data_IF_386086818194
#
_entry.id   IF_386086818194
#
_cell.length_a   1.000
_cell.length_b   1.000
_cell.length_c   1.000
_cell.angle_alpha   90.00
_cell.angle_beta   90.00
_cell.angle_gamma   90.00
#
_symmetry.space_group_name_H-M   'P 1'
#
loop_
_entity.id
_entity.type
_entity.pdbx_description
1 polymer ?
#
# COMPACT_ATOMS: atom_id res chain seq x y z
N UNK A 1 10.24 28.44 7.45
CA UNK A 1 9.45 28.94 5.67
C UNK A 1 9.03 27.49 6.01
N UNK A 2 7.73 27.58 6.19
CA UNK A 2 6.37 26.65 6.43
C UNK A 2 6.25 25.07 5.63
N UNK A 3 7.48 24.23 5.87
CA UNK A 3 7.28 22.84 4.82
C UNK A 3 5.81 21.85 5.06
N UNK A 4 4.74 22.84 5.25
CA UNK A 4 3.19 22.00 5.02
C UNK A 4 3.51 20.60 4.67
N UNK A 5 2.97 19.45 4.78
CA UNK A 5 3.11 18.50 4.65
C UNK A 5 1.37 19.00 3.68
N UNK A 6 1.07 18.12 2.38
CA UNK A 6 -0.12 18.57 2.37
C UNK A 6 -1.40 17.73 3.18
N UNK A 7 -2.00 18.84 3.48
CA UNK A 7 -3.28 18.51 5.05
C UNK A 7 -4.61 17.24 4.11
N UNK A 8 -4.29 16.05 5.01
CA UNK A 8 -5.20 15.18 4.84
C UNK A 8 -6.27 15.49 4.61
N UNK A 9 -7.33 14.93 3.32
CA UNK A 9 -8.49 15.43 3.53
C UNK A 9 -9.68 14.80 3.82
N UNK A 10 -10.60 14.73 4.71
CA UNK A 10 -11.66 13.88 5.40
C UNK A 10 -12.20 12.75 3.85
N UNK A 11 -11.77 11.63 4.40
CA UNK A 11 -12.43 10.36 3.63
C UNK A 11 -11.03 9.63 3.84
N UNK A 12 -9.37 10.30 3.60
CA UNK A 12 -8.57 9.57 4.07
C UNK A 12 -7.22 9.60 5.37
N UNK A 13 -7.99 10.41 6.30
CA UNK A 13 -7.61 10.59 7.42
C UNK A 13 -7.21 9.45 8.17
N UNK A 14 -8.21 8.50 8.37
CA UNK A 14 -8.63 7.04 9.61
C UNK A 14 -7.05 6.12 9.14
N UNK A 15 -7.13 6.07 7.19
CA UNK A 15 -6.46 4.87 6.67
C UNK A 15 -4.87 5.70 6.04
N UNK A 16 -5.07 6.76 6.51
CA UNK A 16 -3.71 7.42 5.91
C UNK A 16 -2.88 7.42 7.42
N UNK A 17 -3.42 7.44 8.74
CA UNK A 17 -3.00 7.56 9.85
C UNK A 17 -2.66 5.70 10.20
N UNK A 18 -3.58 4.71 9.74
CA UNK A 18 -3.27 3.44 9.84
C UNK A 18 -1.56 2.85 8.75
N UNK A 19 -1.81 3.47 7.32
CA UNK A 19 -0.08 3.30 6.90
C UNK A 19 0.83 4.35 7.47
N UNK A 20 0.68 5.12 7.73
CA UNK A 20 1.74 5.65 8.85
C UNK A 20 2.23 5.55 10.23
N UNK A 21 1.58 4.40 10.96
CA UNK A 21 1.44 3.99 12.56
C UNK A 21 2.85 3.23 12.68
N UNK A 22 3.55 2.77 12.10
CA UNK A 22 4.43 1.90 12.14
C UNK A 22 6.00 2.85 11.91
N UNK A 23 5.74 4.15 11.42
CA UNK A 23 6.73 4.70 11.16
C UNK A 23 6.78 6.30 12.36
N UNK A 24 5.62 6.41 13.01
CA UNK A 24 5.59 7.05 13.84
C UNK A 24 6.30 7.14 15.48
N UNK A 25 6.55 8.58 15.86
CA UNK A 25 7.62 8.21 17.26
C UNK A 25 6.23 7.54 18.36
N UNK A 26 6.85 6.74 19.26
CA UNK A 26 6.06 6.19 20.55
C UNK A 26 4.97 7.12 21.02
N UNK A 27 5.12 8.06 21.57
CA UNK A 27 4.04 9.32 21.77
C UNK A 27 2.79 9.35 20.48
N UNK A 28 3.17 9.58 19.07
CA UNK A 28 2.64 9.81 18.14
C UNK A 28 1.61 8.52 17.62
N UNK A 29 2.25 7.60 17.97
CA UNK A 29 1.89 6.00 17.45
C UNK A 29 0.73 5.80 18.60
N UNK A 30 0.98 6.15 19.81
CA UNK A 30 -0.22 6.31 21.07
C UNK A 30 -1.34 7.07 20.87
N UNK A 31 -1.11 8.32 20.19
CA UNK A 31 -2.52 9.22 19.48
C UNK A 31 -2.87 8.68 18.72
N UNK A 32 -2.24 8.15 17.39
CA UNK A 32 -2.81 7.70 15.95
C UNK A 32 -3.63 6.15 16.47
N UNK A 33 -2.97 5.11 17.14
CA UNK A 33 -3.80 4.16 17.72
C UNK A 33 -5.01 4.69 18.57
N UNK A 34 -5.16 5.72 19.39
CA UNK A 34 -6.36 5.93 19.96
C UNK A 34 -7.17 6.40 18.89
N UNK A 35 -7.02 7.52 17.98
CA UNK A 35 -7.74 7.93 17.27
C UNK A 35 -8.59 6.98 16.24
N UNK A 36 -7.61 5.91 16.26
CA UNK A 36 -7.99 4.68 14.79
C UNK A 36 -9.22 4.05 15.82
N UNK A 37 -8.76 3.50 16.91
CA UNK A 37 -9.67 3.06 17.67
C UNK A 37 -11.10 3.45 18.27
N UNK A 38 -11.40 4.74 18.43
CA UNK A 38 -12.18 5.61 18.83
C UNK A 38 -12.46 6.95 18.23
N UNK A 39 -12.55 6.50 16.73
CA UNK A 39 -12.37 8.18 16.10
C UNK A 39 -13.89 9.15 16.05
N UNK A 40 -14.78 8.07 16.46
CA UNK A 40 -16.05 9.09 17.27
C UNK A 40 -15.92 9.41 18.18
N UNK A 41 -14.98 9.35 19.29
CA UNK A 41 -15.34 9.52 20.33
C UNK A 41 -13.73 11.10 20.24
N UNK A 42 -13.03 10.53 19.80
CA UNK A 42 -12.04 11.98 19.50
C UNK A 42 -12.92 12.82 19.17
N UNK A 43 -13.77 12.85 17.96
CA UNK A 43 -14.75 14.44 17.93
C UNK A 43 -14.87 15.17 19.18
N UNK A 44 -15.53 14.45 19.96
CA UNK A 44 -16.39 14.94 21.35
C UNK A 44 -14.89 15.41 22.41
N UNK A 45 -14.09 15.07 22.63
CA UNK A 45 -12.59 15.13 22.80
C UNK A 45 -12.03 16.73 23.30
N UNK A 46 -11.92 17.54 24.11
CA UNK A 46 -11.21 18.39 24.73
C UNK A 46 -9.44 17.68 24.76
N UNK A 47 -8.85 18.76 24.09
CA UNK A 47 -7.12 18.49 24.04
C UNK A 47 -6.48 17.69 24.96
N UNK A 48 -7.20 18.30 26.32
CA UNK A 48 -6.44 17.88 27.41
C UNK A 48 -7.09 16.45 28.21
N UNK A 49 -8.10 16.08 27.35
CA UNK A 49 -8.93 14.78 27.73
C UNK A 49 -8.15 13.39 26.55
N UNK A 50 -7.68 13.79 25.53
CA UNK A 50 -7.00 13.59 24.58
C UNK A 50 -5.60 12.80 24.86
N UNK A 51 -5.16 14.18 25.72
CA UNK A 51 -3.65 14.28 26.39
C UNK A 51 -3.17 13.29 27.03
N UNK A 52 -4.56 13.32 27.86
CA UNK A 52 -4.76 11.97 29.33
C UNK A 52 -5.01 11.19 28.81
N UNK A 53 -5.75 10.17 27.91
CA UNK A 53 -6.31 9.10 27.57
C UNK A 53 -5.21 8.41 26.89
N UNK A 54 -3.74 9.63 26.18
CA UNK A 54 -2.67 9.09 25.23
C UNK A 54 -1.41 9.01 26.18
N UNK A 55 -1.54 9.04 27.11
CA UNK A 55 -0.12 10.37 28.16
C UNK A 55 0.98 10.76 27.44
N UNK A 56 -0.05 11.95 26.23
CA UNK A 56 0.86 12.48 25.37
C UNK A 56 0.91 13.82 25.81
N UNK A 57 1.70 14.58 26.06
CA UNK A 57 1.56 16.23 26.41
C UNK A 57 0.48 17.22 25.40
N UNK A 58 -0.04 17.88 25.70
CA UNK A 58 -0.69 18.68 24.91
C UNK A 58 -0.32 19.63 23.41
N UNK A 59 1.45 19.97 23.54
CA UNK A 59 1.99 20.35 22.86
C UNK A 59 2.14 18.70 21.98
N UNK A 60 2.34 18.08 22.42
CA UNK A 60 3.26 16.81 21.44
C UNK A 60 1.66 16.57 20.73
N UNK A 61 0.26 16.62 20.86
CA UNK A 61 -0.81 16.17 20.35
C UNK A 61 -0.77 17.65 19.08
N UNK A 62 -0.45 18.82 19.76
CA UNK A 62 -0.64 19.91 18.32
C UNK A 62 0.55 19.52 17.23
N UNK A 63 1.66 19.37 17.50
CA UNK A 63 2.93 18.89 16.63
C UNK A 63 2.13 17.78 16.24
N UNK A 64 1.70 16.66 16.49
CA UNK A 64 1.22 15.72 15.60
C UNK A 64 -0.09 15.85 14.64
N UNK A 65 -1.26 16.85 15.32
CA UNK A 65 -1.88 17.60 13.84
C UNK A 65 -1.06 18.44 12.89
N UNK A 66 0.12 18.74 13.21
CA UNK A 66 0.89 19.57 12.39
C UNK A 66 1.47 18.35 11.56
N UNK A 67 1.99 17.55 11.83
CA UNK A 67 2.60 16.59 10.99
C UNK A 67 1.89 15.99 9.92
N UNK A 68 -0.01 15.84 10.12
CA UNK A 68 -0.64 15.35 9.54
C UNK A 68 -0.97 16.86 8.20
N UNK A 69 -0.27 17.82 8.45
CA UNK A 69 -1.08 18.97 7.48
C UNK A 69 -2.03 20.27 8.19
N UNK A 70 -2.37 19.84 9.34
CA UNK A 70 -3.61 21.05 10.23
C UNK A 70 -2.80 21.63 10.87
N UNK A 71 -3.41 22.68 11.16
CA UNK A 71 -2.73 23.96 12.15
C UNK A 71 -2.91 23.82 13.83
N UNK A 72 -4.21 22.91 14.11
CA UNK A 72 -3.82 22.30 15.29
C UNK A 72 -5.01 21.34 15.79
N UNK A 73 -5.45 21.06 16.73
CA UNK A 73 -6.42 19.87 17.13
C UNK A 73 -7.32 20.34 16.52
N UNK A 74 -7.98 21.34 16.99
CA UNK A 74 -9.29 21.57 16.82
C UNK A 74 -9.54 21.51 14.77
N UNK A 75 -8.66 22.32 14.41
CA UNK A 75 -8.91 21.83 13.09
C UNK A 75 -8.73 20.42 12.41
N UNK A 76 -7.94 19.60 13.09
CA UNK A 76 -7.96 18.49 13.04
C UNK A 76 -9.37 17.43 13.31
N UNK A 77 -9.73 17.94 14.49
CA UNK A 77 -11.12 17.28 14.84
C UNK A 77 -12.30 17.87 13.98
N UNK A 78 -12.51 18.93 13.38
CA UNK A 78 -13.48 18.91 12.33
C UNK A 78 -13.43 18.14 11.04
N UNK A 79 -12.33 18.18 10.51
CA UNK A 79 -12.53 17.11 9.34
C UNK A 79 -12.64 15.48 9.40
N UNK A 80 -11.89 15.02 10.81
CA UNK A 80 -11.87 14.00 11.54
C UNK A 80 -13.84 13.60 11.55
N UNK A 81 -14.59 14.69 12.26
CA UNK A 81 -15.86 15.00 12.61
C UNK A 81 -16.50 14.27 11.13
N UNK A 82 -16.33 15.00 10.25
CA UNK A 82 -16.51 15.01 8.79
C UNK A 82 -16.66 13.63 8.19
N UNK A 83 -15.18 12.87 8.13
CA UNK A 83 -14.78 11.48 7.82
C UNK A 83 -15.54 10.70 8.38
N UNK A 84 -16.03 10.66 9.32
CA UNK A 84 -16.58 9.67 10.81
C UNK A 84 -18.00 9.85 10.50
N UNK A 85 -18.84 11.24 10.43
CA UNK A 85 -20.26 10.65 9.85
C UNK A 85 -20.30 10.45 8.76
N UNK A 86 -19.58 10.32 7.33
CA UNK A 86 -19.59 9.54 6.38
C UNK A 86 -19.49 8.19 6.14
N UNK A 87 -18.48 7.91 7.04
CA UNK A 87 -18.45 6.18 7.02
C UNK A 87 -19.34 5.86 7.86
N UNK A 88 -20.11 6.41 9.08
CA UNK A 88 -21.33 5.55 9.73
C UNK A 88 -22.62 5.23 8.96
N UNK A 89 -22.36 6.14 7.89
CA UNK A 89 -23.56 5.61 7.07
C UNK A 89 -23.40 4.73 6.24
N UNK A 90 -21.92 3.75 6.27
CA UNK A 90 -21.73 2.44 5.79
C UNK A 90 -21.59 1.18 6.39
N UNK A 91 -21.40 1.67 7.36
CA UNK A 91 -20.17 0.70 8.39
C UNK A 91 -21.11 0.20 9.55
N UNK A 92 -21.96 -0.06 9.70
CA UNK A 92 -22.41 -0.57 11.02
C UNK A 92 -21.84 -2.21 12.07
N UNK A 93 -20.50 -2.27 10.76
CA UNK A 93 -19.81 -3.67 11.19
C UNK A 93 -18.07 -3.52 11.13
N UNK A 94 -17.61 -2.76 11.61
CA UNK A 94 -16.25 -2.32 11.65
C UNK A 94 -14.97 -2.86 12.55
N UNK A 95 -16.00 -3.87 13.75
CA UNK A 95 -14.62 -3.87 14.94
C UNK A 95 -14.65 -5.61 14.76
N UNK A 96 -15.55 -6.53 14.13
CA UNK A 96 -15.73 -8.03 14.51
C UNK A 96 -15.26 -8.97 13.25
N UNK A 97 -14.33 -8.38 12.42
CA UNK A 97 -13.89 -9.49 11.41
C UNK A 97 -13.09 -10.67 11.88
N UNK A 98 -12.35 -10.96 13.63
CA UNK A 98 -11.77 -11.57 13.93
C UNK A 98 -13.27 -12.34 14.00
N UNK A 99 -12.40 -14.28 13.70
CA UNK A 99 -12.41 -15.44 14.09
C UNK A 99 -12.95 -15.40 15.37
N UNK A 100 -14.16 -15.53 15.65
CA UNK A 100 -14.58 -15.73 16.94
C UNK A 100 -14.54 -18.07 16.72
N UNK A 101 -14.86 -18.33 18.25
CA UNK A 101 -14.94 -19.94 18.42
C UNK A 101 -15.89 -20.40 18.09
N UNK A 102 -17.36 -19.83 18.13
CA UNK A 102 -18.42 -19.52 17.93
C UNK A 102 -19.17 -19.55 15.94
N UNK A 103 -18.29 -18.90 15.56
CA UNK A 103 -18.30 -18.66 14.04
C UNK A 103 -18.65 -19.60 13.23
N UNK A 104 -19.39 -20.07 12.33
CA UNK A 104 -19.86 -21.13 11.71
C UNK A 104 -18.73 -20.75 10.05
N UNK A 105 -18.94 -21.73 9.10
CA UNK A 105 -18.00 -21.12 7.72
C UNK A 105 -18.79 -19.92 7.23
N UNK A 106 -20.42 -19.74 7.45
CA UNK A 106 -20.91 -18.92 6.47
C UNK A 106 -20.42 -17.37 6.88
N UNK A 107 -20.79 -17.75 8.86
CA UNK A 107 -19.86 -16.21 9.57
C UNK A 107 -18.45 -16.11 9.20
N UNK A 108 -17.37 -16.73 8.90
CA UNK A 108 -16.50 -16.60 8.94
C UNK A 108 -16.22 -16.16 7.43
N UNK A 109 -16.87 -16.85 5.91
CA UNK A 109 -16.87 -16.47 4.80
C UNK A 109 -17.57 -15.06 4.88
N UNK A 110 -18.63 -14.45 5.59
CA UNK A 110 -18.92 -13.06 5.46
C UNK A 110 -17.76 -11.66 5.93
N UNK A 111 -17.55 -12.64 6.87
CA UNK A 111 -16.48 -11.29 7.76
C UNK A 111 -15.05 -10.91 6.83
N UNK A 112 -14.53 -12.37 6.13
CA UNK A 112 -13.69 -12.44 4.92
C UNK A 112 -13.77 -11.53 4.18
N UNK A 113 -14.85 -11.59 3.57
CA UNK A 113 -15.65 -10.65 2.79
C UNK A 113 -15.59 -9.22 3.08
N UNK A 114 -16.03 -9.03 4.01
CA UNK A 114 -16.14 -7.71 4.29
C UNK A 114 -14.97 -7.43 4.58
N UNK A 115 -14.00 -7.57 5.34
CA UNK A 115 -12.21 -7.42 5.24
C UNK A 115 -11.92 -7.19 3.89
N UNK A 116 -12.18 -8.06 2.68
CA UNK A 116 -11.48 -7.69 2.04
C UNK A 116 -11.92 -6.70 0.92
N UNK A 117 -13.45 -6.24 0.91
CA UNK A 117 -13.91 -5.08 0.60
C UNK A 117 -13.53 -4.00 1.41
N UNK A 118 -12.95 -3.96 2.49
CA UNK A 118 -12.80 -3.12 3.29
C UNK A 118 -10.78 -2.88 2.69
N UNK A 119 -10.25 -3.31 2.81
CA UNK A 119 -8.92 -3.55 2.20
C UNK A 119 -9.16 -2.78 0.79
N UNK A 120 -9.84 -3.52 -0.69
CA UNK A 120 -9.97 -2.54 -1.16
C UNK A 120 -10.35 -1.18 -1.16
N UNK A 121 -11.16 -0.42 -0.62
CA UNK A 121 -11.68 0.43 -0.34
C UNK A 121 -10.56 1.90 0.28
N UNK A 122 -9.65 1.08 0.90
CA UNK A 122 -8.79 1.62 1.69
C UNK A 122 -7.50 1.70 0.62
N UNK A 123 -7.41 0.28 -0.36
CA UNK A 123 -6.28 0.99 -1.35
C UNK A 123 -6.98 1.78 -1.76
N UNK A 124 -7.69 2.09 -2.54
CA UNK A 124 -8.28 3.25 -3.45
C UNK A 124 -7.92 4.58 -3.13
N UNK A 125 -8.03 4.53 -1.57
CA UNK A 125 -8.66 5.79 -1.27
C UNK A 125 -6.93 6.07 -1.28
N UNK A 126 -5.81 5.53 -0.57
CA UNK A 126 -4.92 5.43 -0.09
C UNK A 126 -3.77 5.50 -1.45
N UNK A 127 -4.32 5.27 -2.70
CA UNK A 127 -3.56 4.73 -3.73
C UNK A 127 -3.31 6.14 -5.07
N UNK A 128 -1.84 6.72 -5.19
CA UNK A 128 -2.09 7.85 -5.79
C UNK A 128 -2.16 7.49 -7.17
N UNK A 129 -3.49 7.86 -7.78
CA UNK A 129 -3.99 7.32 -9.20
C UNK A 129 -2.81 7.95 -10.09
N UNK A 130 -2.46 9.24 -9.87
CA UNK A 130 -1.72 9.57 -10.43
C UNK A 130 -0.62 8.90 -10.98
N UNK A 131 0.41 8.96 -9.65
CA UNK A 131 1.29 7.59 -9.56
C UNK A 131 1.56 6.86 -10.38
N UNK A 132 0.04 5.94 -10.06
CA UNK A 132 -0.11 4.77 -10.87
C UNK A 132 -0.15 4.85 -12.31
N UNK A 133 -0.03 6.52 -12.99
CA UNK A 133 0.00 6.29 -14.35
C UNK A 133 1.01 6.69 -14.74
N UNK A 134 2.00 7.76 -13.54
CA UNK A 134 2.88 7.20 -13.97
C UNK A 134 4.09 6.27 -14.43
N UNK A 135 4.02 5.75 -13.23
CA UNK A 135 4.05 4.31 -13.00
C UNK A 135 3.66 3.38 -14.11
N UNK A 136 2.70 3.12 -14.97
CA UNK A 136 2.03 2.93 -16.29
C UNK A 136 3.07 3.02 -17.77
N UNK A 137 3.29 4.98 -17.62
CA UNK A 137 3.84 5.30 -18.78
C UNK A 137 5.44 4.89 -18.61
N UNK A 138 5.91 4.47 -17.67
CA UNK A 138 7.53 3.98 -17.24
C UNK A 138 7.72 2.37 -17.70
N UNK A 139 6.80 1.99 -17.57
CA UNK A 139 7.03 -0.09 -17.96
C UNK A 139 6.65 -0.06 -18.88
N UNK A 140 5.88 0.71 -19.83
CA UNK A 140 5.55 0.54 -21.43
C UNK A 140 7.12 0.46 -22.20
N UNK A 141 7.94 1.38 -21.92
CA UNK A 141 8.94 2.25 -23.09
C UNK A 141 10.46 1.05 -22.23
N UNK A 142 9.94 0.03 -21.02
CA UNK A 142 11.02 -0.33 -20.09
C UNK A 142 11.72 -1.52 -21.09
N UNK A 143 13.29 -1.29 -20.94
CA UNK A 143 14.29 -2.26 -21.34
C UNK A 143 13.61 -3.69 -20.91
N UNK A 144 13.94 -3.75 -19.47
CA UNK A 144 13.67 -4.76 -18.55
C UNK A 144 12.77 -4.12 -17.30
N UNK A 145 11.64 -5.00 -16.41
CA UNK A 145 11.48 -4.78 -15.43
C UNK A 145 11.68 -6.46 -14.59
N UNK A 146 12.17 -6.01 -13.48
CA UNK A 146 12.40 -6.81 -12.17
C UNK A 146 11.23 -6.24 -11.17
N UNK A 147 11.10 -7.22 -11.04
CA UNK A 147 10.05 -7.31 -9.61
C UNK A 147 10.49 -8.40 -8.43
N UNK A 148 10.77 -7.60 -7.06
CA UNK A 148 11.58 -8.39 -6.40
C UNK A 148 10.53 -8.14 -4.82
N UNK A 149 10.33 -9.83 -4.19
CA UNK A 149 9.53 -9.56 -3.50
C UNK A 149 9.81 -10.54 -1.84
N UNK A 150 9.90 -10.91 -1.03
CA UNK A 150 9.39 -12.13 -0.39
C UNK A 150 8.56 -12.83 0.24
N UNK A 151 8.63 -13.86 0.54
CA UNK A 151 7.55 -14.47 1.48
C UNK A 151 5.89 -14.41 0.35
N UNK A 152 5.17 -13.86 1.17
CA UNK A 152 3.59 -13.64 0.22
C UNK A 152 3.65 -12.40 -0.63
N UNK A 153 4.73 -11.63 -0.79
CA UNK A 153 4.76 -10.47 -1.87
C UNK A 153 5.51 -11.56 -2.86
N UNK A 154 6.53 -11.88 -2.47
CA UNK A 154 7.13 -12.63 -3.63
C UNK A 154 6.22 -13.45 -4.89
N UNK A 155 4.57 -14.20 -3.90
CA UNK A 155 3.73 -14.77 -4.65
C UNK A 155 3.63 -13.83 -5.45
N UNK A 156 2.64 -12.65 -5.22
CA UNK A 156 2.17 -11.40 -5.85
C UNK A 156 3.42 -11.06 -7.20
N UNK A 157 4.18 -11.33 -7.03
CA UNK A 157 5.47 -10.64 -7.48
C UNK A 157 5.40 -11.75 -9.04
N UNK A 158 5.47 -12.88 -8.71
CA UNK A 158 5.26 -14.00 -9.59
C UNK A 158 3.96 -13.79 -10.59
N UNK A 159 2.98 -13.65 -9.75
CA UNK A 159 1.59 -13.68 -10.26
C UNK A 159 1.90 -11.97 -11.44
N UNK A 160 2.69 -10.94 -11.04
CA UNK A 160 2.79 -10.40 -11.91
C UNK A 160 3.28 -9.75 -12.88
N UNK A 161 4.34 -10.62 -12.86
CA UNK A 161 5.28 -11.31 -14.01
C UNK A 161 4.39 -12.31 -14.88
N UNK A 162 3.89 -13.08 -14.65
CA UNK A 162 2.97 -14.07 -15.56
C UNK A 162 2.32 -13.24 -16.08
N UNK A 163 1.67 -11.94 -15.35
CA UNK A 163 0.50 -11.40 -16.45
C UNK A 163 0.93 -10.32 -17.52
N UNK A 164 2.09 -9.51 -16.75
CA UNK A 164 2.86 -8.71 -17.95
C UNK A 164 3.65 -9.16 -18.73
N UNK A 165 4.17 -10.56 -18.70
CA UNK A 165 5.09 -11.16 -19.98
C UNK A 165 3.76 -11.85 -20.72
N UNK A 166 2.34 -12.13 -20.61
CA UNK A 166 1.50 -12.19 -21.56
C UNK A 166 1.30 -11.05 -22.35
N UNK A 167 1.55 -9.94 -22.03
CA UNK A 167 1.20 -8.58 -22.56
C UNK A 167 2.51 -7.97 -23.75
N UNK A 168 3.70 -9.18 -23.19
CA UNK A 168 4.59 -8.80 -24.02
C UNK A 168 6.03 -7.94 -23.47
N UNK A 169 5.59 -7.64 -22.20
CA UNK A 169 6.98 -6.82 -21.22
C UNK A 169 7.77 -7.64 -20.81
N UNK A 170 9.39 -7.29 -21.21
CA UNK A 170 10.19 -7.76 -20.86
C UNK A 170 10.30 -8.20 -18.94
N UNK A 171 9.54 -9.06 -18.63
CA UNK A 171 9.62 -8.96 -17.23
C UNK A 171 10.07 -9.93 -15.92
N UNK A 172 11.24 -10.41 -15.25
CA UNK A 172 11.46 -11.08 -14.43
C UNK A 172 10.80 -10.60 -12.83
N UNK A 173 10.56 -11.69 -11.99
CA UNK A 173 10.49 -11.99 -10.74
C UNK A 173 11.28 -12.74 -9.90
N UNK A 174 12.28 -11.96 -8.91
CA UNK A 174 13.03 -12.64 -8.36
C UNK A 174 12.16 -12.63 -6.60
N UNK A 175 12.08 -14.12 -6.33
CA UNK A 175 12.04 -14.47 -4.53
C UNK A 175 12.53 -14.80 -3.95
N UNK A 176 14.10 -14.94 -4.19
CA UNK A 176 15.09 -15.29 -3.10
C UNK A 176 16.40 -14.32 -3.24
N UNK A 177 16.45 -13.77 -2.35
CA UNK A 177 17.51 -13.13 -2.30
C UNK A 177 19.18 -12.86 -2.85
N UNK A 178 19.69 -13.96 -3.05
CA UNK A 178 20.53 -14.17 -4.16
C UNK A 178 20.32 -13.65 -5.68
N UNK A 179 19.13 -13.97 -5.75
CA UNK A 179 18.58 -13.94 -7.08
C UNK A 179 18.21 -12.32 -7.15
N UNK A 180 17.74 -12.01 -6.32
CA UNK A 180 16.70 -10.19 -6.62
C UNK A 180 18.56 -9.39 -6.52
N UNK A 181 19.44 -10.05 -5.38
CA UNK A 181 21.03 -9.17 -5.73
C UNK A 181 21.66 -8.95 -6.88
N UNK A 182 21.52 -10.24 -7.73
CA UNK A 182 22.43 -10.43 -9.03
C UNK A 182 21.28 -9.50 -10.13
N UNK A 183 20.31 -9.56 -9.86
CA UNK A 183 19.49 -8.85 -10.99
C UNK A 183 19.30 -7.53 -10.64
N UNK A 184 19.32 -7.20 -9.59
CA UNK A 184 19.05 -5.91 -9.46
C UNK A 184 20.87 -4.83 -9.20
N UNK A 185 21.78 -5.66 -9.16
CA UNK A 185 22.89 -5.05 -9.68
C UNK A 185 23.69 -4.94 -11.44
N UNK A 186 22.90 -5.76 -12.00
CA UNK A 186 23.10 -5.91 -13.36
C UNK A 186 22.14 -4.91 -14.51
N UNK A 187 20.94 -4.50 -13.54
CA UNK A 187 20.01 -3.29 -14.54
C UNK A 187 21.09 -1.90 -14.71
N UNK A 188 20.08 -1.16 -15.49
CA UNK A 188 21.07 0.03 -16.06
C UNK A 188 19.55 1.04 -16.66
N UNK A 189 20.03 2.10 -16.44
CA UNK A 189 19.05 3.23 -17.45
C UNK A 189 17.92 2.82 -18.09
N UNK A 190 17.05 2.94 -17.76
CA UNK A 190 15.79 2.06 -18.90
C UNK A 190 15.12 1.29 -18.49
N UNK A 191 15.72 0.51 -17.47
CA UNK A 191 15.51 -0.63 -16.80
C UNK A 191 14.13 -0.38 -15.57
N UNK A 192 13.07 -1.06 -14.98
CA UNK A 192 12.55 -0.26 -14.09
C UNK A 192 12.13 -1.88 -12.86
N UNK A 193 12.35 -1.32 -11.69
CA UNK A 193 12.74 -2.31 -10.36
C UNK A 193 11.52 -1.48 -9.79
N UNK A 194 10.43 -2.64 -9.15
CA UNK A 194 9.59 -3.37 -8.33
C UNK A 194 9.92 -3.56 -7.31
N UNK A 195 10.06 -2.87 -6.42
CA UNK A 195 10.08 -3.84 -4.82
C UNK A 195 8.36 -4.17 -3.85
N UNK A 196 8.19 -5.27 -3.99
CA UNK A 196 6.60 -5.09 -3.25
C UNK A 196 7.63 -5.95 -1.58
N UNK A 197 6.83 -5.12 -0.69
CA UNK A 197 7.17 -5.32 0.75
C UNK A 197 5.87 -5.02 1.73
N UNK A 198 5.28 -5.49 2.27
CA UNK A 198 3.83 -4.91 2.62
C UNK A 198 4.65 -4.09 4.25
N UNK A 199 5.38 -3.74 4.68
CA UNK A 199 6.26 -3.49 5.90
C UNK A 199 7.05 -2.09 5.55
N UNK A 200 7.25 -2.58 4.18
CA UNK A 200 8.28 -1.92 3.55
C UNK A 200 9.95 -1.46 4.16
N UNK A 201 9.98 -2.84 4.86
CA UNK A 201 11.61 -2.59 5.90
C UNK A 201 12.05 -4.28 5.81
N UNK A 202 11.74 -5.07 4.77
CA UNK A 202 12.33 -6.46 4.54
C UNK A 202 13.23 -6.05 3.84
N UNK A 203 14.62 -6.42 4.62
CA UNK A 203 16.06 -6.07 4.67
C UNK A 203 16.44 -6.48 3.23
N UNK A 204 15.79 -7.97 2.49
CA UNK A 204 16.25 -8.39 1.27
C UNK A 204 15.44 -7.39 0.01
N UNK A 205 14.27 -6.78 0.00
CA UNK A 205 13.44 -6.04 -0.77
C UNK A 205 14.36 -4.81 -1.03
N UNK A 206 14.63 -4.10 0.25
CA UNK A 206 14.86 -3.12 0.37
C UNK A 206 16.35 -3.00 -0.02
N UNK A 207 17.25 -4.24 0.28
CA UNK A 207 18.79 -4.10 -0.16
C UNK A 207 18.52 -4.67 -2.14
N UNK A 208 17.88 -4.96 -2.84
CA UNK A 208 17.69 -5.20 -3.98
C UNK A 208 17.58 -4.16 -4.61
N UNK A 209 16.26 -3.39 -3.78
CA UNK A 209 16.01 -2.03 -4.21
C UNK A 209 16.69 -1.01 -4.64
N UNK A 210 17.28 -0.70 -3.35
CA UNK A 210 19.07 -0.32 -3.32
C UNK A 210 19.80 -0.56 -4.27
N UNK A 211 20.26 -1.64 -4.74
CA UNK A 211 21.34 -1.84 -5.81
C UNK A 211 20.88 -1.20 -7.05
N UNK A 212 19.49 -2.27 -7.36
CA UNK A 212 18.91 -1.39 -8.61
C UNK A 212 18.82 -0.04 -8.50
N UNK A 213 18.54 0.80 -7.86
CA UNK A 213 19.24 2.06 -8.11
C UNK A 213 20.25 3.12 -8.18
N UNK A 214 20.86 1.99 -7.67
CA UNK A 214 22.69 2.74 -7.71
C UNK A 214 22.87 2.15 -8.90
N UNK A 215 22.72 1.27 -9.73
CA UNK A 215 22.63 0.79 -10.58
C UNK A 215 22.11 1.80 -12.34
N UNK A 216 21.20 2.48 -11.89
CA UNK A 216 20.68 3.45 -12.56
C UNK A 216 19.08 3.16 -13.26
N UNK A 217 18.56 1.77 -12.56
CA UNK A 217 17.44 1.47 -12.77
C UNK A 217 16.46 2.52 -11.72
N UNK A 218 14.88 2.76 -12.91
CA UNK A 218 13.68 3.79 -12.18
C UNK A 218 13.04 2.59 -10.85
N UNK A 219 12.93 2.85 -9.93
CA UNK A 219 12.49 2.34 -8.54
C UNK A 219 11.23 2.11 -8.32
N UNK A 220 10.21 1.93 -8.28
CA UNK A 220 8.88 1.30 -7.73
C UNK A 220 8.99 0.74 -6.37
N UNK A 221 8.24 1.26 -5.25
CA UNK A 221 7.95 0.53 -4.33
C UNK A 221 6.20 0.68 -4.46
N UNK A 222 6.06 -0.92 -4.02
CA UNK A 222 4.51 -1.47 -3.69
C UNK A 222 4.52 -1.57 -2.13
N UNK A 223 3.74 -0.66 -1.01
CA UNK A 223 4.24 -0.90 0.30
C UNK A 223 2.71 -0.04 1.51
N UNK A 224 2.51 -0.74 2.19
CA UNK A 224 1.56 -0.26 3.16
C UNK A 224 1.86 0.87 3.68
N UNK A 225 3.40 0.72 4.33
CA UNK A 225 4.22 1.09 4.97
C UNK A 225 4.68 2.81 4.72
N UNK A 226 4.12 3.76 4.66
CA UNK A 226 4.25 5.20 4.20
C UNK A 226 5.56 5.81 4.91
N UNK A 227 5.66 5.55 5.99
CA UNK A 227 7.09 5.83 6.48
C UNK A 227 8.60 4.99 6.60
N UNK A 228 8.48 3.75 5.75
CA UNK A 228 9.18 2.94 5.86
C UNK A 228 10.65 3.44 5.05
N UNK A 229 11.87 2.50 5.08
CA UNK A 229 12.93 2.61 4.27
C UNK A 229 12.99 2.15 2.84
N UNK A 230 11.81 1.20 2.32
CA UNK A 230 11.59 1.09 0.91
C UNK A 230 10.61 2.57 0.10
N UNK A 231 10.50 3.28 0.65
CA UNK A 231 9.34 5.02 0.74
C UNK A 231 10.86 5.73 0.43
N UNK A 232 11.48 5.84 1.43
CA UNK A 232 12.86 6.70 0.77
C UNK A 232 13.81 6.12 -0.15
N UNK A 233 14.41 4.98 -0.54
CA UNK A 233 14.59 4.61 -1.37
C UNK A 233 13.95 4.62 -2.88
N UNK A 234 12.93 4.62 -2.89
CA UNK A 234 12.04 4.29 -4.47
C UNK A 234 11.48 5.64 -5.00
N UNK A 235 11.68 5.97 -6.57
CA UNK A 235 11.57 6.91 -7.47
C UNK A 235 10.19 7.60 -7.26
N UNK A 236 9.32 6.53 -7.33
CA UNK A 236 7.79 6.36 -6.99
C UNK A 236 6.91 5.43 -5.88
N UNK A 237 6.35 5.73 -5.35
CA UNK A 237 5.26 5.23 -3.92
C UNK A 237 4.30 4.50 -4.09
N UNK A 238 3.51 3.92 -4.37
CA UNK A 238 2.19 2.97 -4.30
C UNK A 238 2.05 2.74 -3.19
N UNK A 239 1.07 3.06 -2.60
CA UNK A 239 0.76 3.13 -1.19
C UNK A 239 -0.60 2.23 -1.14
N UNK A 240 -0.57 0.72 -0.75
CA UNK A 240 -1.46 -0.02 -1.01
C UNK A 240 -2.39 0.15 0.51
N UNK A 241 -3.81 -0.17 0.95
CA UNK A 241 -4.41 -0.68 1.98
C UNK A 241 -4.19 -2.09 2.53
N UNK A 242 -4.17 -1.88 3.47
CA UNK A 242 -4.34 -2.87 4.57
C UNK A 242 -3.80 -2.97 6.20
N UNK A 243 -5.00 -1.91 7.03
CA UNK A 243 -5.02 -1.72 7.77
C UNK A 243 -4.77 -3.13 9.18
N UNK A 244 -4.81 -4.44 8.46
CA UNK A 244 -4.64 -5.44 9.39
C UNK A 244 -3.52 -5.33 10.31
N UNK A 245 -3.95 -5.84 11.95
CA UNK A 245 -2.61 -5.88 12.70
C UNK A 245 -1.17 -6.45 12.74
N UNK A 246 -0.43 -5.85 12.93
CA UNK A 246 1.22 -6.56 13.36
C UNK A 246 1.62 -7.70 13.14
N UNK A 247 0.81 -8.81 12.89
CA UNK A 247 1.27 -10.28 13.09
C UNK A 247 0.71 -10.69 11.52
N UNK A 248 -0.13 -9.65 11.02
CA UNK A 248 -0.84 -10.48 9.26
C UNK A 248 -0.47 -9.98 7.85
N UNK A 249 0.97 -9.75 8.04
CA UNK A 249 1.82 -9.32 6.85
C UNK A 249 1.77 -10.13 5.75
N UNK A 250 1.39 -11.84 6.33
CA UNK A 250 0.56 -12.92 5.14
C UNK A 250 -0.52 -12.98 5.12
N UNK A 251 -1.38 -12.02 5.56
CA UNK A 251 -2.83 -12.59 4.85
C UNK A 251 -3.33 -11.88 3.90
N UNK A 252 -4.43 -12.79 3.57
CA UNK A 252 -5.15 -12.45 2.19
C UNK A 252 -5.39 -10.75 2.45
N UNK A 253 -5.98 -9.90 3.12
CA UNK A 253 -5.79 -8.11 2.66
C UNK A 253 -4.74 -8.29 2.16
N UNK A 254 -3.58 -8.34 2.87
CA UNK A 254 -1.97 -7.75 2.27
C UNK A 254 -2.09 -8.21 0.66
N UNK A 255 -2.86 -9.65 0.27
CA UNK A 255 -1.71 -10.25 -1.01
C UNK A 255 -2.76 -9.35 -1.87
N UNK A 256 -4.35 -9.49 -1.53
CA UNK A 256 -5.40 -9.04 -2.24
C UNK A 256 -4.98 -7.54 -2.91
N UNK A 257 -5.19 -6.36 -1.58
CA UNK A 257 -4.65 -5.22 -1.89
C UNK A 257 -2.89 -4.75 -2.88
N UNK A 258 -2.12 -5.98 -2.95
CA UNK A 258 -0.74 -5.67 -3.48
C UNK A 258 -1.24 -6.36 -5.24
N UNK A 259 -2.41 -6.88 -5.24
CA UNK A 259 -3.11 -8.13 -6.71
C UNK A 259 -3.71 -7.00 -7.40
N UNK A 260 -4.39 -6.09 -7.00
CA UNK A 260 -5.29 -5.12 -7.45
C UNK A 260 -4.59 -4.12 -7.25
N UNK A 261 -3.49 -3.78 -7.32
CA UNK A 261 -2.57 -2.39 -7.68
C UNK A 261 -1.85 -3.06 -9.32
N UNK A 262 -1.52 -4.24 -8.71
CA UNK A 262 -1.06 -4.75 -9.89
C UNK A 262 -2.01 -4.81 -11.27
N UNK A 263 -2.84 -5.50 -10.99
CA UNK A 263 -3.84 -5.69 -11.80
C UNK A 263 -4.17 -4.54 -12.26
N UNK A 264 -4.34 -3.31 -11.51
CA UNK A 264 -4.74 -1.65 -11.93
C UNK A 264 -3.88 -1.58 -13.04
N UNK A 265 -2.80 -1.88 -12.48
CA UNK A 265 -1.39 -1.27 -13.79
C UNK A 265 -1.56 -2.12 -14.73
N UNK A 266 -1.72 -3.42 -14.89
CA UNK A 266 -1.96 -4.39 -15.74
C UNK A 266 -3.39 -3.89 -17.17
N UNK A 267 -4.27 -3.58 -16.50
CA UNK A 267 -5.35 -3.12 -17.05
C UNK A 267 -5.17 -1.86 -17.91
N UNK A 268 -4.46 -1.18 -16.86
CA UNK A 268 -3.61 0.12 -17.87
C UNK A 268 -3.06 0.23 -18.85
N UNK A 269 -2.27 -0.55 -18.79
CA UNK A 269 -1.22 -1.10 -19.71
C UNK A 269 -2.32 -1.80 -21.04
N UNK A 270 -3.09 -2.56 -20.44
CA UNK A 270 -3.59 -2.93 -21.72
C UNK A 270 -4.36 -1.91 -22.60
N UNK A 271 -5.31 -0.87 -21.77
CA UNK A 271 -6.30 0.37 -21.99
C UNK A 271 -4.80 1.05 -23.18
N UNK A 272 -3.33 0.94 -22.76
CA UNK A 272 -2.73 2.04 -23.52
C UNK A 272 -2.28 1.66 -25.21
N UNK A 273 -2.59 0.33 -24.93
CA UNK A 273 -2.25 -0.74 -26.84
C UNK A 273 -3.34 -1.60 -26.79
N UNK A 274 -4.85 -1.68 -26.79
CA UNK A 274 -5.59 -2.37 -26.61
C UNK A 274 -4.94 -3.42 -28.00
N UNK A 275 -5.05 -3.30 -29.34
CA UNK A 275 -4.71 -4.19 -30.47
C UNK A 275 -3.39 -5.03 -30.03
N UNK A 276 -2.05 -4.15 -30.16
CA UNK A 276 -1.01 -5.00 -29.72
C UNK A 276 -1.26 -6.16 -28.39
N UNK A 277 -1.60 -5.55 -27.25
CA UNK A 277 -1.89 -6.19 -26.03
C UNK A 277 -2.70 -7.89 -26.28
N UNK A 278 -3.85 -7.67 -26.92
CA UNK A 278 -4.83 -8.55 -27.61
C UNK A 278 -4.09 -9.76 -28.65
N UNK A 279 -2.96 -9.17 -29.53
CA UNK A 279 -2.06 -9.63 -30.06
C UNK A 279 -1.15 -10.73 -29.86
N UNK A 280 -0.95 -10.18 -28.74
CA UNK A 280 0.34 -11.06 -27.66
C UNK A 280 0.14 -11.82 -27.36
N UNK A 281 -1.34 -11.60 -26.39
CA UNK A 281 -1.77 -12.60 -25.45
C UNK A 281 -2.31 -13.39 -26.30
N UNK A 282 -2.87 -13.59 -27.52
CA UNK A 282 -3.47 -14.82 -28.42
C UNK A 282 -2.00 -15.20 -28.34
N UNK A 283 -0.97 -14.87 -29.01
CA UNK A 283 0.53 -15.70 -29.10
C UNK A 283 0.75 -16.18 -28.17
N UNK A 284 0.99 -15.69 -26.91
CA UNK A 284 1.60 -16.38 -25.77
C UNK A 284 0.80 -17.40 -25.01
N UNK A 285 -1.04 -17.14 -25.23
CA UNK A 285 -1.84 -17.98 -25.23
C UNK A 285 -2.00 -19.84 -25.93
N UNK A 286 -1.35 -19.33 -27.27
CA UNK A 286 -1.38 -20.09 -27.97
C UNK A 286 -0.47 -21.32 -27.36
N UNK A 287 0.74 -20.67 -27.19
CA UNK A 287 1.79 -21.81 -27.20
C UNK A 287 1.91 -22.20 -25.78
N UNK A 288 1.16 -21.74 -24.96
CA UNK A 288 0.90 -22.75 -24.02
C UNK A 288 -0.09 -23.68 -23.63
N UNK A 289 -1.27 -23.51 -24.28
CA UNK A 289 -2.20 -24.36 -24.74
C UNK A 289 -1.76 -25.41 -25.46
N UNK A 290 -0.48 -25.56 -26.70
CA UNK A 290 -0.35 -26.63 -27.59
C UNK A 290 0.38 -27.72 -27.30
N UNK A 291 0.63 -27.63 -25.29
CA UNK A 291 1.48 -28.82 -25.39
C UNK A 291 0.54 -29.78 -23.83
N UNK A 292 -0.71 -29.37 -23.73
CA UNK A 292 -1.73 -30.48 -23.22
C UNK A 292 -2.85 -30.80 -23.93
#
# INVERSE_FOLDING_TARGET
MNTGAPRFKPGKILDALGAMQNSLTRSAQRIAAYILAEPAKVTQLSIADLSSLTQAGEATIIRFCRTLGYKGFQDFKMDLAIEVATRHHSENSLLDADVQEGDDALAIGNKLQLAINNVLSETLNLLSIESVEQVVKLLRPADRICIFGVGSSGITAEDAKGKLMRIGLRVDAATNNHFMYMQASLMRPGDVAIGISHSGTSAETVHALKLAKQAGATTVALTHNMGSTITELADYVLINGNRQGQLQGDSIGTKIAQLFVLDLIYALLVKADPAQAESIKRKTTQAVSQNG
#
